data_IF_494136826259
#
_entry.id   IF_494136826259
#
_cell.length_a   1.000
_cell.length_b   1.000
_cell.length_c   1.000
_cell.angle_alpha   90.00
_cell.angle_beta   90.00
_cell.angle_gamma   90.00
#
_symmetry.space_group_name_H-M   'P 1'
#
loop_
_entity.id
_entity.type
_entity.pdbx_description
1 polymer ?
#
# COMPACT_ATOMS: atom_id res chain seq x y z
N UNK A 1 2.72 27.52 23.56
CA UNK A 1 4.22 27.33 22.95
C UNK A 1 4.23 25.84 22.84
N UNK A 2 4.90 25.23 22.47
CA UNK A 2 4.74 23.57 21.40
C UNK A 2 5.91 23.08 22.77
N UNK A 3 5.41 22.07 23.40
CA UNK A 3 6.22 21.15 24.21
C UNK A 3 7.94 20.85 23.99
N UNK A 4 9.06 20.85 24.52
CA UNK A 4 10.12 20.32 23.99
C UNK A 4 10.32 19.07 24.40
N UNK A 5 10.66 17.87 23.24
CA UNK A 5 10.76 16.77 23.40
C UNK A 5 12.37 16.01 22.98
N UNK A 6 13.10 15.67 23.35
CA UNK A 6 14.29 14.47 22.63
C UNK A 6 14.01 13.61 22.05
N UNK A 7 14.12 13.73 20.70
CA UNK A 7 13.39 12.74 19.94
C UNK A 7 14.04 12.36 18.67
N UNK A 8 14.70 11.17 18.02
CA UNK A 8 15.57 10.61 17.15
C UNK A 8 15.00 9.91 16.59
N UNK A 9 15.45 10.17 15.16
CA UNK A 9 14.86 9.28 14.17
C UNK A 9 15.58 8.25 13.51
N UNK A 10 15.57 7.35 13.41
CA UNK A 10 16.56 5.86 12.97
C UNK A 10 15.82 4.53 12.07
N UNK A 11 16.80 4.61 11.09
CA UNK A 11 16.76 2.87 10.60
C UNK A 11 15.27 3.41 9.50
N UNK A 12 14.64 4.59 8.94
CA UNK A 12 13.94 4.40 8.06
C UNK A 12 14.56 4.07 6.67
N UNK A 13 14.13 3.47 5.69
CA UNK A 13 14.58 3.73 4.47
C UNK A 13 15.21 4.88 3.83
N UNK A 14 14.48 5.93 3.81
CA UNK A 14 14.95 7.49 3.89
C UNK A 14 14.42 8.62 4.39
N UNK A 15 15.20 9.73 4.81
CA UNK A 15 14.38 11.10 5.66
C UNK A 15 13.42 11.65 3.96
N UNK A 16 13.31 10.85 3.08
CA UNK A 16 12.47 10.98 2.17
C UNK A 16 11.25 10.19 2.00
N UNK A 17 11.28 8.98 2.68
CA UNK A 17 10.39 8.03 2.44
C UNK A 17 8.79 8.79 2.90
N UNK A 18 7.56 8.89 2.42
CA UNK A 18 6.45 8.69 2.99
C UNK A 18 5.88 9.04 4.19
N UNK A 19 6.60 7.59 4.80
CA UNK A 19 6.36 7.46 6.59
C UNK A 19 7.06 8.31 7.37
N UNK A 20 8.19 8.10 6.85
CA UNK A 20 9.19 9.31 7.98
C UNK A 20 8.63 10.96 7.79
N UNK A 21 8.54 11.27 6.58
CA UNK A 21 8.10 12.31 6.65
C UNK A 21 6.43 12.89 7.47
N UNK A 22 5.94 11.44 6.99
CA UNK A 22 4.22 11.58 8.39
C UNK A 22 4.58 11.60 9.35
N UNK A 23 5.55 10.98 9.71
CA UNK A 23 5.53 10.92 11.56
C UNK A 23 6.48 11.96 11.67
N UNK A 24 7.35 12.55 10.86
CA UNK A 24 8.37 13.89 11.38
C UNK A 24 7.34 14.99 11.50
N UNK A 25 5.96 15.32 10.18
CA UNK A 25 5.08 16.06 10.24
C UNK A 25 3.95 16.05 11.43
N UNK A 26 3.84 15.01 12.04
CA UNK A 26 2.79 15.00 12.81
C UNK A 26 2.85 15.24 14.35
N UNK A 27 4.58 14.56 14.34
CA UNK A 27 4.88 14.97 15.91
C UNK A 27 5.74 16.53 15.97
N UNK A 28 5.97 16.83 14.91
CA UNK A 28 6.25 18.61 14.73
C UNK A 28 5.17 19.59 14.85
N UNK A 29 3.58 19.11 14.30
CA UNK A 29 2.64 19.62 14.56
C UNK A 29 2.38 19.82 15.83
N UNK A 30 2.61 19.21 17.18
CA UNK A 30 2.10 19.31 18.11
C UNK A 30 3.55 19.46 19.50
N UNK A 31 4.93 19.22 18.80
CA UNK A 31 5.65 19.25 19.86
C UNK A 31 6.89 20.08 19.13
N UNK A 32 7.75 20.46 20.01
CA UNK A 32 9.64 20.83 18.95
C UNK A 32 10.32 20.02 19.32
N UNK A 33 10.87 19.74 18.46
CA UNK A 33 11.75 18.43 18.71
C UNK A 33 13.30 19.07 18.57
N UNK A 34 13.88 18.19 19.72
CA UNK A 34 14.92 18.39 20.22
C UNK A 34 15.97 17.12 19.54
N UNK A 35 16.89 17.09 18.70
CA UNK A 35 17.94 16.16 18.50
C UNK A 35 19.35 16.30 19.00
N UNK A 36 18.98 15.22 19.65
CA UNK A 36 20.09 14.60 20.89
C UNK A 36 21.09 13.39 20.89
N UNK A 37 21.76 12.91 21.60
CA UNK A 37 22.89 12.16 21.44
C UNK A 37 22.09 11.86 22.83
N UNK A 38 21.28 11.87 23.95
CA UNK A 38 20.85 11.20 24.83
C UNK A 38 19.03 11.36 24.63
N UNK A 39 18.28 10.96 23.76
CA UNK A 39 16.83 11.39 23.18
C UNK A 39 16.41 10.42 24.39
N UNK A 40 14.63 11.29 24.72
CA UNK A 40 13.64 10.35 25.68
C UNK A 40 13.29 9.59 24.35
N UNK A 41 12.92 9.92 23.14
CA UNK A 41 12.37 9.01 22.12
C UNK A 41 13.49 8.46 21.30
N UNK A 42 13.20 7.00 20.72
CA UNK A 42 13.34 7.23 19.57
C UNK A 42 12.28 6.15 18.90
N UNK A 43 12.11 7.10 17.34
CA UNK A 43 11.03 6.55 16.49
C UNK A 43 11.98 6.01 15.22
N UNK A 44 12.11 4.78 15.51
CA UNK A 44 12.57 3.80 14.73
C UNK A 44 11.90 2.63 13.24
N UNK A 45 12.21 2.28 12.19
CA UNK A 45 12.30 1.59 11.38
C UNK A 45 12.71 -0.06 11.27
N UNK A 46 12.86 -0.57 10.36
CA UNK A 46 13.33 -2.22 10.08
C UNK A 46 14.65 -2.27 9.03
N UNK A 47 15.32 -0.58 8.91
CA UNK A 47 16.56 -0.74 7.66
C UNK A 47 17.37 -0.68 8.43
N UNK A 48 17.76 -0.90 9.61
CA UNK A 48 18.92 -0.76 10.24
C UNK A 48 18.86 -1.16 12.31
N UNK A 49 20.17 -0.92 12.58
CA UNK A 49 20.34 -1.47 13.91
C UNK A 49 20.45 -0.02 14.91
N UNK A 50 20.26 1.38 14.02
CA UNK A 50 20.62 2.46 14.78
C UNK A 50 20.01 2.68 16.37
N UNK A 51 18.76 2.07 16.63
CA UNK A 51 18.06 2.29 17.52
C UNK A 51 18.43 1.53 18.93
N UNK A 52 19.05 0.28 18.38
CA UNK A 52 20.02 -0.13 19.31
C UNK A 52 20.82 0.41 20.43
N UNK A 53 21.28 1.68 19.89
CA UNK A 53 22.52 2.66 20.31
C UNK A 53 21.86 3.26 21.70
N UNK A 54 20.42 3.51 22.00
CA UNK A 54 19.51 4.44 22.55
C UNK A 54 19.38 3.47 23.37
N UNK A 55 19.32 4.19 24.95
CA UNK A 55 18.82 3.19 25.85
C UNK A 55 17.59 4.27 26.67
N UNK A 56 16.27 4.67 25.42
CA UNK A 56 15.05 5.46 26.43
C UNK A 56 14.31 4.72 25.61
N UNK A 57 12.93 5.71 25.38
CA UNK A 57 11.58 4.42 25.28
C UNK A 57 11.63 4.28 23.14
N UNK A 58 11.38 3.15 22.70
CA UNK A 58 11.17 2.81 21.59
C UNK A 58 10.17 2.78 21.35
N UNK A 59 9.77 3.42 19.79
CA UNK A 59 8.61 3.69 19.03
C UNK A 59 9.07 2.91 17.82
N UNK A 60 8.16 1.89 17.23
CA UNK A 60 7.99 1.13 16.29
C UNK A 60 7.44 1.51 15.40
N UNK A 61 7.83 1.74 13.79
CA UNK A 61 6.45 1.45 12.92
C UNK A 61 7.49 1.27 11.38
N UNK A 62 6.65 0.45 10.41
CA UNK A 62 7.39 0.28 8.83
C UNK A 62 6.00 0.30 8.15
N UNK A 63 6.83 0.57 6.84
CA UNK A 63 5.70 0.44 5.54
C UNK A 63 5.54 -1.10 4.96
N UNK A 64 6.93 -2.35 5.70
CA UNK A 64 6.88 -3.44 5.39
C UNK A 64 5.61 -3.70 5.66
N UNK A 65 5.67 -5.68 5.17
CA UNK A 65 5.17 -6.71 6.28
C UNK A 65 5.52 -7.51 7.26
N UNK A 66 6.09 -6.82 8.50
CA UNK A 66 7.40 -7.20 9.57
C UNK A 66 6.21 -6.95 10.65
N UNK A 67 6.22 -7.49 11.51
CA UNK A 67 5.74 -7.44 12.97
C UNK A 67 6.47 -6.71 13.80
N UNK A 68 5.98 -5.99 14.92
CA UNK A 68 6.57 -5.22 15.53
C UNK A 68 7.33 -6.13 16.72
N UNK A 69 8.61 -6.43 17.48
CA UNK A 69 9.09 -7.38 18.20
C UNK A 69 8.70 -6.24 20.02
N UNK A 70 7.65 -6.83 20.38
CA UNK A 70 7.29 -5.78 21.74
C UNK A 70 9.05 -6.13 22.70
N UNK A 71 9.71 -7.27 22.41
CA UNK A 71 11.14 -7.43 23.69
C UNK A 71 11.90 -6.16 23.42
N UNK A 72 11.90 -5.26 22.08
CA UNK A 72 12.68 -4.27 21.40
C UNK A 72 12.22 -3.04 21.63
N UNK A 73 10.71 -3.12 21.51
CA UNK A 73 10.41 -1.62 21.15
C UNK A 73 8.99 -1.69 22.50
N UNK A 74 9.03 -0.02 23.04
CA UNK A 74 7.91 0.05 23.82
C UNK A 74 6.71 0.32 23.47
N UNK A 75 6.71 0.80 22.37
CA UNK A 75 5.68 1.08 21.44
C UNK A 75 5.42 0.97 20.06
N UNK A 76 4.09 0.74 19.21
CA UNK A 76 4.44 0.24 17.70
C UNK A 76 3.47 0.89 16.88
N UNK A 77 3.51 1.11 15.95
CA UNK A 77 2.31 0.88 14.80
C UNK A 77 2.42 -0.04 13.64
N UNK A 78 1.22 -0.57 13.46
CA UNK A 78 1.41 -1.51 12.33
C UNK A 78 0.14 -2.25 11.68
N UNK A 79 0.07 -3.32 11.08
CA UNK A 79 -0.90 -3.60 10.46
C UNK A 79 -1.96 -4.34 10.66
N UNK A 80 -1.12 -5.09 11.49
CA UNK A 80 -2.15 -6.84 12.20
C UNK A 80 -3.48 -6.04 12.91
N UNK A 81 -4.57 -6.98 12.94
CA UNK A 81 -5.61 -6.62 13.57
C UNK A 81 -5.51 -7.34 15.27
N UNK A 82 -4.53 -6.78 15.69
CA UNK A 82 -4.13 -6.99 17.19
C UNK A 82 -4.84 -5.55 18.46
N UNK A 83 -4.80 -5.77 19.39
CA UNK A 83 -4.39 -4.99 20.67
C UNK A 83 -3.79 -5.60 21.72
N UNK A 84 -3.05 -4.47 21.73
CA UNK A 84 -1.91 -4.31 23.19
C UNK A 84 -1.72 -3.51 24.00
N UNK A 85 -3.15 -3.37 24.54
CA UNK A 85 -3.15 -2.43 25.25
C UNK A 85 -2.87 -0.83 24.87
N UNK A 86 -2.08 0.51 25.08
CA UNK A 86 -1.54 1.39 24.99
C UNK A 86 -0.52 1.17 24.37
N UNK A 87 0.40 0.16 24.11
CA UNK A 87 1.65 -0.31 23.49
C UNK A 87 1.37 -0.39 22.08
N UNK A 88 0.05 -0.60 21.40
CA UNK A 88 0.07 -1.03 20.19
C UNK A 88 -1.15 0.13 19.52
N UNK A 89 -0.84 0.45 18.16
CA UNK A 89 -1.92 1.25 17.41
C UNK A 89 -2.04 0.61 15.98
N UNK A 90 -2.79 0.21 15.38
CA UNK A 90 -2.99 -0.44 13.89
C UNK A 90 -2.97 1.01 12.65
N UNK A 91 -2.24 1.24 12.08
CA UNK A 91 -1.62 2.13 11.31
C UNK A 91 -1.26 1.54 9.70
N UNK A 92 -1.85 1.08 9.43
CA UNK A 92 -1.41 0.39 8.12
C UNK A 92 -0.75 1.88 7.11
N UNK A 93 -0.07 1.40 6.05
CA UNK A 93 0.67 2.66 5.44
C UNK A 93 -0.36 3.55 4.57
N UNK A 94 -1.67 2.54 3.65
CA UNK A 94 -2.78 3.03 3.14
C UNK A 94 -3.10 4.00 3.84
N UNK A 95 -3.44 4.65 5.14
CA UNK A 95 -3.97 5.79 5.62
C UNK A 95 -2.91 6.81 5.85
N UNK A 96 -1.59 6.63 5.52
CA UNK A 96 -0.86 7.75 5.83
C UNK A 96 -0.32 8.02 4.42
N UNK A 97 -0.73 7.24 3.52
CA UNK A 97 -0.34 7.74 1.81
C UNK A 97 -0.91 8.95 1.53
N UNK A 98 0.43 9.88 0.99
CA UNK A 98 -0.05 11.80 1.13
C UNK A 98 -1.50 11.56 0.28
N UNK A 99 -1.78 10.92 -0.68
CA UNK A 99 -3.33 10.89 -1.31
C UNK A 99 -4.55 10.34 -0.62
N UNK A 100 -3.97 9.95 0.46
CA UNK A 100 -5.31 9.22 1.35
C UNK A 100 -6.71 9.96 1.14
N UNK A 101 -6.39 11.30 1.34
CA UNK A 101 -7.48 11.91 1.75
C UNK A 101 -8.53 12.28 0.26
N UNK A 102 -7.63 12.27 -0.48
CA UNK A 102 -8.17 12.38 -1.81
C UNK A 102 -9.35 11.20 -1.94
N UNK A 103 -8.72 10.19 -1.92
CA UNK A 103 -9.42 8.72 -2.39
C UNK A 103 -10.88 8.93 -1.55
N UNK A 104 -10.52 9.43 -0.72
CA UNK A 104 -12.09 9.62 0.41
C UNK A 104 -12.91 10.44 -0.10
N UNK A 105 -12.25 11.80 -0.99
CA UNK A 105 -13.27 13.01 -1.71
C UNK A 105 -13.42 12.68 -3.49
N UNK A 106 -12.56 11.38 -3.56
CA UNK A 106 -13.00 10.56 -5.34
C UNK A 106 -14.94 10.95 -5.77
N UNK A 107 -15.28 11.43 -6.71
CA UNK A 107 -16.47 11.43 -7.29
C UNK A 107 -17.02 9.91 -7.86
N UNK A 108 -17.63 10.06 -8.24
CA UNK A 108 -18.65 8.78 -8.95
C UNK A 108 -18.36 9.02 -9.70
N UNK A 109 -17.13 8.18 -10.56
CA UNK A 109 -16.92 8.11 -12.23
C UNK A 109 -18.14 7.21 -12.53
N UNK A 110 -18.74 8.33 -13.59
CA UNK A 110 -19.84 7.06 -14.61
C UNK A 110 -19.03 5.84 -14.99
N UNK A 111 -19.88 4.92 -15.62
CA UNK A 111 -19.66 3.47 -16.17
C UNK A 111 -18.96 3.52 -17.81
N UNK A 112 -19.76 4.88 -18.25
CA UNK A 112 -19.69 4.83 -19.83
C UNK A 112 -18.13 5.46 -20.07
N UNK A 113 -17.81 6.23 -18.76
CA UNK A 113 -16.26 6.84 -19.46
C UNK A 113 -15.24 5.98 -18.82
N UNK A 114 -15.64 4.40 -18.49
CA UNK A 114 -14.69 3.68 -18.07
C UNK A 114 -14.60 2.26 -18.92
N UNK A 115 -16.05 1.82 -19.33
CA UNK A 115 -16.14 0.64 -20.34
C UNK A 115 -15.43 0.88 -21.63
N UNK A 116 -14.64 2.39 -22.04
CA UNK A 116 -13.87 2.05 -23.36
C UNK A 116 -12.73 2.32 -23.26
N UNK A 117 -12.35 2.57 -21.84
CA UNK A 117 -10.54 2.63 -21.72
C UNK A 117 -9.96 1.15 -21.68
N UNK A 118 -8.47 1.28 -22.15
CA UNK A 118 -7.95 0.23 -22.76
C UNK A 118 -7.75 -0.90 -21.46
N UNK A 119 -7.08 -2.15 -21.66
CA UNK A 119 -8.09 -3.51 -20.83
C UNK A 119 -7.38 -3.43 -19.13
N UNK A 120 -5.99 -3.74 -18.77
CA UNK A 120 -5.76 -3.46 -17.81
C UNK A 120 -4.48 -3.01 -17.71
N UNK A 121 -3.61 -2.36 -16.54
CA UNK A 121 -2.16 -2.05 -16.12
C UNK A 121 -2.07 -3.17 -15.39
N UNK A 122 -0.40 -3.25 -15.34
CA UNK A 122 0.55 -3.82 -13.96
C UNK A 122 1.77 -2.69 -14.07
N UNK A 123 2.01 -2.43 -13.17
CA UNK A 123 3.03 -1.01 -12.60
C UNK A 123 3.81 -1.95 -11.63
N UNK A 124 4.87 -2.49 -11.81
CA UNK A 124 5.71 -3.18 -10.70
C UNK A 124 7.11 -3.07 -10.75
N UNK A 125 8.09 -2.97 -9.80
CA UNK A 125 9.71 -2.67 -10.18
C UNK A 125 9.66 -3.85 -9.56
N UNK A 126 9.27 -4.43 -8.31
CA UNK A 126 9.95 -5.47 -7.10
C UNK A 126 9.84 -7.06 -7.74
N UNK A 127 10.69 -7.89 -8.67
CA UNK A 127 10.94 -9.12 -8.52
C UNK A 127 10.29 -9.81 -8.02
N UNK A 128 11.32 -9.57 -6.25
CA UNK A 128 11.27 -10.75 -5.78
C UNK A 128 10.05 -10.87 -4.54
N UNK A 129 9.04 -9.86 -5.04
CA UNK A 129 7.35 -10.16 -4.34
C UNK A 129 6.88 -11.66 -4.33
N UNK A 130 5.67 -12.54 -4.18
CA UNK A 130 5.46 -13.42 -4.20
C UNK A 130 5.02 -13.76 -5.50
N UNK A 131 5.34 -15.07 -6.05
CA UNK A 131 4.95 -15.75 -7.65
C UNK A 131 3.51 -15.21 -7.98
N UNK A 132 2.62 -14.91 -6.91
CA UNK A 132 1.31 -14.95 -7.43
C UNK A 132 1.07 -13.57 -8.09
N UNK A 133 1.89 -12.25 -8.06
CA UNK A 133 1.60 -11.23 -8.59
C UNK A 133 2.23 -11.85 -9.98
N UNK A 134 3.14 -12.65 -10.24
CA UNK A 134 3.49 -12.53 -11.74
C UNK A 134 2.49 -13.57 -12.61
N UNK A 135 1.93 -14.58 -11.44
CA UNK A 135 1.27 -15.50 -12.16
C UNK A 135 0.15 -15.06 -12.48
N UNK A 136 -0.69 -14.37 -11.79
CA UNK A 136 -2.06 -14.10 -12.38
C UNK A 136 -1.58 -12.79 -13.32
N UNK A 137 -0.59 -12.05 -13.52
CA UNK A 137 -0.50 -11.36 -14.63
C UNK A 137 0.14 -12.11 -15.85
N UNK A 138 0.68 -13.43 -15.78
CA UNK A 138 1.06 -13.86 -16.99
C UNK A 138 -0.32 -14.63 -17.48
N UNK A 139 -1.52 -15.39 -16.65
CA UNK A 139 -2.81 -15.77 -16.60
C UNK A 139 -3.56 -14.71 -17.23
N UNK A 140 -3.53 -13.14 -16.62
CA UNK A 140 -4.83 -12.54 -17.17
C UNK A 140 -4.19 -12.08 -18.86
N UNK A 141 -2.65 -12.61 -19.00
CA UNK A 141 -2.09 -11.72 -19.93
C UNK A 141 -2.52 -12.55 -21.63
N UNK A 142 -2.40 -14.15 -20.86
CA UNK A 142 -3.10 -14.64 -22.04
C UNK A 142 -4.59 -14.65 -22.54
N UNK A 143 -5.52 -14.19 -21.70
CA UNK A 143 -7.28 -13.95 -22.06
C UNK A 143 -6.66 -12.49 -22.75
N UNK A 144 -6.62 -11.09 -22.63
CA UNK A 144 -6.17 -10.53 -22.99
C UNK A 144 -5.28 -9.11 -22.96
N UNK A 145 -4.36 -8.73 -23.59
CA UNK A 145 -3.24 -7.11 -23.75
C UNK A 145 -3.38 -6.96 -22.37
N UNK A 146 -2.72 -7.33 -21.46
CA UNK A 146 -2.15 -5.94 -19.85
C UNK A 146 -1.02 -5.44 -20.30
N UNK A 147 -1.07 -3.75 -20.08
CA UNK A 147 -0.08 -3.28 -20.23
C UNK A 147 0.81 -2.67 -18.56
N UNK A 148 2.71 -3.56 -19.48
CA UNK A 148 3.12 -3.69 -17.75
C UNK A 148 4.02 -2.38 -18.10
N UNK A 149 3.98 -1.62 -17.41
CA UNK A 149 5.01 -0.45 -17.77
C UNK A 149 6.06 0.13 -16.32
N UNK A 150 6.12 -0.97 -15.39
CA UNK A 150 7.11 -1.67 -14.37
C UNK A 150 8.67 -1.85 -14.97
N UNK A 151 9.81 -2.14 -13.96
CA UNK A 151 10.92 -3.01 -14.41
C UNK A 151 10.21 -3.94 -14.57
N UNK A 152 9.25 -4.61 -13.76
CA UNK A 152 9.03 -5.87 -14.05
C UNK A 152 7.72 -6.54 -14.93
N UNK A 153 8.37 -7.77 -15.53
CA UNK A 153 7.75 -8.20 -16.98
C UNK A 153 7.35 -6.51 -18.05
N UNK A 154 7.93 -5.98 -18.11
CA UNK A 154 7.86 -4.54 -19.02
C UNK A 154 7.47 -5.01 -20.51
N UNK A 155 6.76 -4.80 -20.75
CA UNK A 155 6.03 -4.96 -22.07
C UNK A 155 5.80 -4.04 -23.46
N UNK A 156 5.73 -2.79 -22.89
CA UNK A 156 5.40 -1.77 -23.12
C UNK A 156 6.47 -0.72 -23.71
N UNK A 157 7.94 -1.57 -23.41
CA UNK A 157 9.60 -0.70 -23.82
C UNK A 157 9.60 0.68 -23.39
N UNK A 158 8.74 1.15 -22.09
CA UNK A 158 9.60 2.14 -21.08
C UNK A 158 9.27 1.78 -19.95
N UNK A 159 9.74 2.71 -19.64
CA UNK A 159 8.91 2.97 -17.87
C UNK A 159 8.31 4.36 -17.55
N UNK A 160 7.21 3.78 -16.78
CA UNK A 160 6.12 5.11 -16.88
C UNK A 160 6.48 6.07 -15.52
N UNK A 161 6.82 7.58 -16.02
CA UNK A 161 6.46 8.63 -14.87
C UNK A 161 5.93 9.04 -13.98
N UNK A 162 4.51 9.40 -14.71
CA UNK A 162 3.66 9.48 -14.17
C UNK A 162 2.42 7.75 -14.29
N UNK A 163 2.51 7.16 -12.94
CA UNK A 163 1.89 5.75 -12.72
C UNK A 163 0.15 6.29 -13.00
N UNK A 164 -0.27 7.89 -12.40
CA UNK A 164 -1.60 7.93 -11.75
C UNK A 164 -2.46 8.02 -13.44
N UNK A 165 -1.63 9.07 -14.29
CA UNK A 165 -2.11 9.52 -15.26
C UNK A 165 -2.22 8.05 -16.43
N UNK A 166 -1.04 7.59 -16.50
CA UNK A 166 -1.03 6.34 -16.78
C UNK A 166 -2.19 5.21 -16.56
N UNK A 167 -2.35 4.84 -15.26
CA UNK A 167 -3.30 3.80 -15.17
C UNK A 167 -4.76 4.69 -15.18
N UNK A 168 -5.25 5.86 -15.65
CA UNK A 168 -6.64 6.69 -15.32
C UNK A 168 -6.58 6.26 -17.15
N UNK A 169 -5.51 5.38 -17.64
CA UNK A 169 -6.25 5.23 -19.72
C UNK A 169 -6.61 3.80 -19.29
N UNK A 170 -6.72 3.17 -17.91
CA UNK A 170 -7.30 1.48 -17.83
C UNK A 170 -8.55 1.29 -17.33
N UNK A 171 -9.54 -0.20 -17.72
CA UNK A 171 -10.21 -0.15 -17.15
C UNK A 171 -9.99 -0.65 -15.36
N UNK A 172 -9.13 -1.85 -15.37
CA UNK A 172 -8.41 -2.63 -14.53
C UNK A 172 -6.77 -2.25 -13.78
N UNK A 173 -6.95 -2.13 -13.01
CA UNK A 173 -5.30 -2.09 -12.30
C UNK A 173 -4.60 -3.75 -11.63
N UNK A 174 -4.04 -4.13 -11.90
CA UNK A 174 -3.29 -5.53 -10.86
C UNK A 174 -2.73 -4.78 -9.59
N UNK A 175 -3.54 -4.58 -8.66
CA UNK A 175 -3.33 -3.95 -7.22
C UNK A 175 -3.19 -4.86 -5.65
N UNK A 176 -1.79 -5.63 -6.49
CA UNK A 176 -1.32 -6.43 -5.45
C UNK A 176 -0.41 -6.33 -4.83
N UNK A 177 -0.50 -6.92 -3.80
CA UNK A 177 1.00 -6.76 -2.22
C UNK A 177 2.28 -7.47 -2.44
N UNK A 178 2.44 -7.17 -1.93
CA UNK A 178 4.26 -7.98 -2.34
C UNK A 178 3.97 -9.56 -1.47
N UNK A 179 3.18 -9.84 -0.89
CA UNK A 179 2.72 -10.95 0.26
C UNK A 179 1.51 -10.59 0.25
N UNK A 180 0.70 -11.88 0.75
CA UNK A 180 -0.04 -12.05 1.34
C UNK A 180 0.06 -11.79 3.03
N UNK A 181 -1.35 -11.07 3.57
CA UNK A 181 -1.09 -11.50 5.13
C UNK A 181 -2.37 -10.58 5.74
N UNK A 182 -2.34 -10.80 7.01
CA UNK A 182 -4.08 -10.47 6.87
C UNK A 182 -3.30 -8.78 7.75
N UNK A 183 -4.46 -8.17 6.74
CA UNK A 183 -4.22 -6.23 7.87
C UNK A 183 -3.12 -5.71 6.77
N UNK A 184 -2.21 -6.68 6.09
CA UNK A 184 -1.27 -5.78 5.29
C UNK A 184 -2.21 -4.84 3.87
N UNK A 185 -2.48 -4.05 3.86
CA UNK A 185 -3.05 -3.31 2.75
C UNK A 185 -2.06 -2.12 2.74
N UNK A 186 -1.54 -2.01 1.64
CA UNK A 186 -0.62 -0.45 1.38
C UNK A 186 -1.48 0.57 0.37
N UNK A 187 -0.65 1.55 -0.55
CA UNK A 187 -1.21 2.23 -1.08
C UNK A 187 -1.94 1.76 -2.76
N UNK A 188 -1.22 0.15 -2.95
CA UNK A 188 -1.57 0.00 -4.69
C UNK A 188 -2.77 0.26 -5.08
N UNK A 189 -4.14 -0.57 -3.91
CA UNK A 189 -5.47 -0.65 -3.90
C UNK A 189 -5.77 0.81 -3.80
N UNK A 190 -5.14 1.91 -3.30
CA UNK A 190 -5.89 3.54 -3.57
C UNK A 190 -5.09 3.85 -4.52
N UNK A 191 -4.12 4.14 -4.84
CA UNK A 191 -3.78 4.51 -6.60
C UNK A 191 -4.36 3.84 -7.54
N UNK A 192 -4.98 2.40 -7.70
CA UNK A 192 -6.28 2.19 -8.92
C UNK A 192 -7.21 2.85 -8.61
N UNK A 193 -7.80 3.25 -7.39
CA UNK A 193 -8.85 4.33 -7.09
C UNK A 193 -8.96 5.55 -7.40
N UNK A 194 -7.74 6.16 -6.73
CA UNK A 194 -7.69 7.22 -7.52
C UNK A 194 -7.44 7.64 -9.15
N UNK A 195 -6.88 6.84 -9.81
CA UNK A 195 -6.95 6.40 -11.15
C UNK A 195 -8.01 6.41 -11.52
N UNK A 196 -9.37 6.02 -10.97
CA UNK A 196 -10.61 5.83 -11.31
C UNK A 196 -10.47 4.10 -12.20
N UNK A 197 -9.51 3.75 -11.62
CA UNK A 197 -9.82 2.24 -12.35
C UNK A 197 -10.62 0.97 -11.48
N UNK A 198 -10.52 -0.07 -11.71
CA UNK A 198 -11.16 -0.58 -11.04
C UNK A 198 -10.17 -1.73 -10.22
N UNK A 199 -9.78 -1.59 -9.05
CA UNK A 199 -8.57 -2.63 -8.26
C UNK A 199 -9.20 -4.20 -8.60
N UNK A 200 -7.52 -4.91 -9.21
CA UNK A 200 -8.03 -6.46 -9.28
C UNK A 200 -6.88 -6.47 -7.93
N UNK A 201 -7.26 -7.30 -7.02
CA UNK A 201 -6.32 -6.93 -5.66
C UNK A 201 -6.46 -8.64 -5.26
N UNK A 202 -5.09 -8.49 -4.90
CA UNK A 202 -4.53 -9.65 -3.73
C UNK A 202 -3.44 -9.40 -2.79
N UNK A 203 -3.43 -10.17 -1.52
CA UNK A 203 -2.66 -9.10 -0.39
C UNK A 203 -3.47 -9.56 0.70
N UNK A 204 -4.10 -8.08 1.42
CA UNK A 204 -4.81 -8.64 2.86
C UNK A 204 -6.08 -9.24 2.35
N UNK A 205 -6.10 -10.37 3.16
CA UNK A 205 -7.01 -11.48 3.02
C UNK A 205 -8.46 -10.93 3.89
N UNK A 206 -8.15 -9.82 4.53
CA UNK A 206 -9.54 -9.08 5.32
C UNK A 206 -9.64 -7.90 5.36
N UNK A 207 -9.49 -7.13 3.22
CA UNK A 207 -9.03 -6.56 2.74
C UNK A 207 -10.67 -5.77 3.06
N UNK A 208 -12.13 -6.13 2.74
CA UNK A 208 -12.99 -6.33 3.31
C UNK A 208 -13.42 -5.32 4.57
N UNK A 209 -12.87 -5.53 5.46
CA UNK A 209 -12.62 -4.40 6.47
C UNK A 209 -12.19 -3.27 6.62
N UNK A 210 -11.71 -2.97 5.29
CA UNK A 210 -11.16 -1.11 4.88
C UNK A 210 -11.67 -1.05 3.98
N UNK A 211 -12.31 -1.85 3.17
CA UNK A 211 -13.00 -1.10 1.69
C UNK A 211 -13.98 -1.82 1.36
N UNK A 212 -15.00 -1.49 0.73
CA UNK A 212 -16.43 -1.91 0.59
C UNK A 212 -15.98 -2.43 -0.72
N UNK A 213 -16.01 -4.28 -0.02
CA UNK A 213 -16.13 -5.17 -1.26
C UNK A 213 -16.68 -5.18 -2.61
N UNK A 214 -17.41 -4.31 -2.91
CA UNK A 214 -18.73 -3.70 -4.52
C UNK A 214 -17.21 -3.01 -4.80
N UNK A 215 -16.42 -2.85 -4.58
CA UNK A 215 -15.47 -1.47 -4.69
C UNK A 215 -14.27 -1.89 -5.75
N UNK A 216 -13.64 -3.04 -5.64
CA UNK A 216 -12.55 -4.13 -6.17
C UNK A 216 -13.12 -5.26 -6.35
N UNK A 217 -12.28 -5.99 -7.66
CA UNK A 217 -12.32 -7.54 -7.49
C UNK A 217 -11.65 -8.44 -6.38
N UNK A 218 -11.93 -8.84 -5.49
CA UNK A 218 -11.15 -9.25 -4.47
C UNK A 218 -10.53 -10.54 -4.84
N UNK A 219 -9.41 -11.08 -5.56
CA UNK A 219 -8.86 -12.36 -5.60
C UNK A 219 -9.21 -13.34 -4.78
N UNK A 220 -9.17 -13.33 -3.46
CA UNK A 220 -9.25 -13.87 -2.21
C UNK A 220 -10.97 -14.57 -2.08
N UNK A 221 -12.03 -13.99 -2.53
CA UNK A 221 -13.35 -14.48 -3.16
C UNK A 221 -14.05 -15.48 -3.82
N UNK A 222 -12.31 -15.65 -4.26
CA UNK A 222 -12.45 -17.13 -5.55
C UNK A 222 -11.58 -18.36 -5.27
N UNK A 223 -11.45 -19.22 -5.95
CA UNK A 223 -11.13 -20.66 -5.28
C UNK A 223 -9.50 -20.39 -5.84
N UNK A 224 -9.13 -20.12 -7.28
CA UNK A 224 -7.98 -19.58 -7.78
C UNK A 224 -8.34 -18.17 -9.37
N UNK A 225 -7.11 -17.97 -10.05
CA UNK A 225 -6.91 -17.05 -10.75
C UNK A 225 -7.82 -17.55 -12.19
N UNK A 226 -8.00 -18.51 -12.17
CA UNK A 226 -9.19 -18.90 -13.77
C UNK A 226 -10.15 -18.42 -13.43
N UNK A 227 -10.89 -18.53 -11.87
CA UNK A 227 -11.94 -18.13 -11.86
C UNK A 227 -12.18 -16.28 -11.97
N UNK A 228 -11.16 -15.39 -11.27
CA UNK A 228 -11.44 -14.62 -11.21
C UNK A 228 -11.20 -13.65 -12.51
N UNK A 229 -10.55 -14.51 -13.70
CA UNK A 229 -10.19 -14.42 -15.04
C UNK A 229 -11.50 -14.57 -15.49
N UNK A 230 -12.73 -15.25 -15.32
CA UNK A 230 -13.76 -16.01 -15.79
C UNK A 230 -15.05 -14.59 -15.26
N UNK A 231 -14.68 -14.56 -14.03
CA UNK A 231 -15.04 -13.07 -13.94
C UNK A 231 -15.48 -11.65 -14.70
N UNK A 232 -13.85 -11.81 -14.49
CA UNK A 232 -13.82 -10.36 -15.13
C UNK A 232 -14.22 -10.78 -16.79
N UNK A 233 -14.21 -12.09 -17.64
CA UNK A 233 -14.83 -12.07 -18.81
C UNK A 233 -16.21 -11.39 -18.92
N UNK A 234 -16.82 -11.67 -18.06
CA UNK A 234 -17.99 -12.00 -17.63
C UNK A 234 -18.39 -10.55 -17.88
N UNK A 235 -17.53 -9.55 -16.92
CA UNK A 235 -18.10 -8.15 -16.54
C UNK A 235 -17.49 -7.24 -18.05
N UNK A 236 -16.77 -7.69 -19.13
CA UNK A 236 -16.20 -7.06 -20.30
C UNK A 236 -17.38 -7.65 -21.00
N UNK A 237 -17.82 -8.83 -21.58
CA UNK A 237 -19.09 -8.70 -22.36
C UNK A 237 -20.43 -8.65 -21.79
N UNK A 238 -20.33 -7.94 -20.81
CA UNK A 238 -21.77 -7.14 -20.57
C UNK A 238 -21.00 -5.72 -20.53
N UNK A 239 -20.34 -5.34 -21.03
CA UNK A 239 -20.10 -4.28 -20.92
C UNK A 239 -19.87 -3.00 -19.78
N UNK A 240 -20.09 -3.88 -18.24
CA UNK A 240 -20.28 -3.42 -17.14
C UNK A 240 -18.61 -3.34 -16.45
N UNK A 241 -19.05 -2.51 -15.28
CA UNK A 241 -17.67 -2.28 -14.53
C UNK A 241 -18.20 -2.87 -12.81
N UNK A 242 -17.94 -3.41 -12.12
CA UNK A 242 -18.36 -3.96 -10.35
C UNK A 242 -19.58 -3.16 -9.84
#
# INVERSE_FOLDING_TARGET
MKKKIKLKFTDFYSKKSHDFLYFKALIESAYEIEDSEQPDFVFYSMFGDDYLKYDCVKIFYTGENVRPNFNICDYAFGFDWMSFEDRYHRLPIYKIWPKFNEVLNLPLVQSKDLVNRKFCNFIYSNASASSERGNFFDALQTYKPVESAGRYKNNVGYLVDDKLAYMAQFKYSIAFENVSSNGYTTEKILDAKLAGTVPIYWGNKCISKELNPKSFINCHDFENFSEVIRYIDQLEKMKRII
#
